data_IF_637253500664
#
_entry.id   IF_637253500664
#
_cell.length_a   1.000
_cell.length_b   1.000
_cell.length_c   1.000
_cell.angle_alpha   90.00
_cell.angle_beta   90.00
_cell.angle_gamma   90.00
#
_symmetry.space_group_name_H-M   'P 1'
#
loop_
_entity.id
_entity.type
_entity.pdbx_description
1 polymer ?
#
# COMPACT_ATOMS: atom_id res chain seq x y z
N UNK A 1 -24.13 -1.16 -16.85
CA UNK A 1 -22.93 -1.38 -14.97
C UNK A 1 -21.53 -0.44 -16.14
N UNK A 2 -21.61 0.37 -15.00
CA UNK A 2 -20.38 0.96 -15.27
C UNK A 2 -18.93 -0.02 -15.62
N UNK A 3 -18.31 0.49 -16.67
CA UNK A 3 -17.05 -0.52 -16.88
C UNK A 3 -16.17 -0.81 -16.27
N UNK A 4 -15.10 -1.73 -15.93
CA UNK A 4 -14.14 -2.03 -15.03
C UNK A 4 -12.73 -0.98 -15.52
N UNK A 5 -13.38 0.09 -16.59
CA UNK A 5 -11.95 1.21 -16.79
C UNK A 5 -12.60 2.45 -16.19
N UNK A 6 -13.97 2.54 -16.39
CA UNK A 6 -14.41 3.51 -15.70
C UNK A 6 -14.55 3.54 -13.70
N UNK A 7 -14.90 2.57 -13.40
CA UNK A 7 -14.46 2.49 -11.91
C UNK A 7 -12.75 2.68 -11.67
N UNK A 8 -11.83 2.44 -12.48
CA UNK A 8 -10.70 2.48 -12.14
C UNK A 8 -10.09 3.97 -12.15
N UNK A 9 -10.32 4.41 -13.33
CA UNK A 9 -10.43 5.96 -13.67
C UNK A 9 -11.06 7.19 -12.29
N UNK A 10 -12.18 6.52 -11.96
CA UNK A 10 -13.01 7.69 -10.77
C UNK A 10 -12.68 7.39 -9.44
N UNK A 11 -11.69 5.73 -9.02
CA UNK A 11 -10.67 5.68 -8.07
C UNK A 11 -9.68 6.83 -8.09
N UNK A 12 -8.72 6.76 -9.01
CA UNK A 12 -7.88 7.15 -9.20
C UNK A 12 -8.01 9.00 -9.55
N UNK A 13 -8.97 9.21 -10.08
CA UNK A 13 -9.50 10.71 -9.36
C UNK A 13 -9.45 11.47 -8.36
N UNK A 14 -10.18 10.29 -7.45
CA UNK A 14 -10.56 10.63 -6.31
C UNK A 14 -9.42 10.74 -5.36
N UNK A 15 -8.65 9.70 -5.38
CA UNK A 15 -6.89 9.86 -5.24
C UNK A 15 -6.51 10.92 -5.46
N UNK A 16 -6.25 11.36 -6.45
CA UNK A 16 -5.78 12.68 -6.67
C UNK A 16 -5.82 13.71 -6.27
N UNK A 17 -7.07 13.70 -5.74
CA UNK A 17 -8.34 14.64 -5.18
C UNK A 17 -7.89 15.17 -3.90
N UNK A 18 -6.79 14.40 -3.18
CA UNK A 18 -6.24 14.13 -1.80
C UNK A 18 -5.33 15.02 -1.68
N UNK A 19 -5.31 15.88 -0.74
CA UNK A 19 -4.11 16.93 -0.10
C UNK A 19 -2.96 16.13 0.38
N UNK A 20 -1.92 16.56 0.44
CA UNK A 20 -0.77 16.17 0.56
C UNK A 20 -0.83 15.65 1.85
N UNK A 21 -1.39 16.66 2.97
CA UNK A 21 -1.65 16.24 4.40
C UNK A 21 -2.69 15.18 4.44
N UNK A 22 -4.06 14.84 3.61
CA UNK A 22 -4.34 13.94 3.76
C UNK A 22 -4.50 12.65 3.13
N UNK A 23 -3.44 12.65 2.22
CA UNK A 23 -2.48 11.18 2.19
C UNK A 23 -2.16 10.76 3.10
N UNK A 24 -0.93 11.97 3.97
CA UNK A 24 -0.22 11.22 5.08
C UNK A 24 -1.00 11.07 6.44
N UNK A 25 -2.03 11.70 6.24
CA UNK A 25 -2.59 11.94 7.86
C UNK A 25 -3.63 9.93 7.27
N UNK A 26 -4.00 9.46 6.41
CA UNK A 26 -4.43 8.00 5.88
C UNK A 26 -3.58 7.43 6.02
N UNK A 27 -2.74 7.42 5.15
CA UNK A 27 -1.33 6.54 5.80
C UNK A 27 -0.62 6.09 7.05
N UNK A 28 -0.63 7.18 7.46
CA UNK A 28 -0.60 6.37 9.37
C UNK A 28 -1.47 6.14 9.88
N UNK A 29 -3.13 7.08 9.98
CA UNK A 29 -4.45 5.67 10.12
C UNK A 29 -4.17 4.66 10.04
N UNK A 30 -4.03 4.10 8.38
CA UNK A 30 -3.76 2.51 7.84
C UNK A 30 -2.59 2.02 8.01
N UNK A 31 -1.49 2.39 8.86
CA UNK A 31 -0.41 1.93 9.38
C UNK A 31 -0.99 1.16 10.72
N UNK A 32 -1.78 2.08 11.64
CA UNK A 32 -1.45 2.12 13.09
C UNK A 32 -2.95 0.91 12.83
N UNK A 33 -3.66 0.65 12.01
CA UNK A 33 -4.87 -0.04 12.39
C UNK A 33 -4.50 -1.08 11.87
N UNK A 34 -3.88 -1.25 10.76
CA UNK A 34 -2.80 -2.69 10.35
C UNK A 34 -1.71 -3.63 11.39
N UNK A 35 -0.84 -2.10 12.35
CA UNK A 35 -0.36 -2.76 13.41
C UNK A 35 -1.35 -3.02 14.28
N UNK A 36 -2.26 -2.76 14.31
CA UNK A 36 -3.47 -3.18 15.87
C UNK A 36 -4.10 -4.71 15.46
N UNK A 37 -4.10 -4.93 14.25
CA UNK A 37 -5.35 -6.28 13.39
C UNK A 37 -4.25 -7.50 13.99
N UNK A 38 -4.65 -8.51 14.42
CA UNK A 38 -4.09 -9.66 15.27
C UNK A 38 -3.35 -10.59 14.00
N UNK A 39 -4.04 -10.83 12.75
CA UNK A 39 -2.72 -11.35 12.12
C UNK A 39 -1.44 -10.80 11.86
N UNK A 40 -1.56 -9.67 11.57
CA UNK A 40 0.31 -8.52 11.44
C UNK A 40 0.64 -8.67 12.51
N UNK A 41 0.00 -8.68 13.61
CA UNK A 41 0.68 -8.47 15.38
C UNK A 41 1.24 -9.68 14.92
N UNK A 42 0.49 -11.00 14.86
CA UNK A 42 1.01 -12.50 14.83
C UNK A 42 1.99 -13.06 13.89
N UNK A 43 2.08 -12.46 12.76
CA UNK A 43 2.93 -12.04 11.51
C UNK A 43 4.24 -11.96 12.07
N UNK A 44 5.50 -12.72 11.74
CA UNK A 44 7.05 -12.70 12.05
C UNK A 44 7.25 -12.11 9.94
N UNK A 45 6.64 -12.78 8.91
CA UNK A 45 6.87 -12.29 7.46
C UNK A 45 5.95 -11.32 6.94
N UNK A 46 6.01 -10.55 6.30
CA UNK A 46 4.85 -9.84 5.76
C UNK A 46 5.62 -9.19 4.39
N UNK A 47 3.82 -9.71 3.22
CA UNK A 47 4.62 -9.33 2.10
C UNK A 47 3.82 -7.70 2.16
N UNK A 48 4.48 -6.91 1.11
CA UNK A 48 3.84 -5.53 0.60
C UNK A 48 4.38 -5.10 -0.51
N UNK A 49 3.97 -3.84 -0.86
CA UNK A 49 4.23 -3.36 -2.34
C UNK A 49 5.12 -1.97 -1.39
N UNK A 50 5.52 -1.43 -2.43
CA UNK A 50 6.17 0.05 -2.53
C UNK A 50 5.00 1.12 -3.26
N UNK A 51 4.30 1.68 -2.45
CA UNK A 51 3.55 2.81 -3.24
C UNK A 51 3.97 3.37 -4.39
N UNK A 52 2.68 3.57 -5.37
CA UNK A 52 3.13 4.22 -6.30
C UNK A 52 2.32 5.28 -7.12
N UNK A 53 2.33 6.14 -7.64
CA UNK A 53 1.03 6.56 -8.37
C UNK A 53 -0.18 6.83 -7.76
N UNK A 54 -0.02 7.47 -6.79
CA UNK A 54 -1.14 8.46 -5.92
C UNK A 54 -1.62 6.88 -5.13
N UNK A 55 -1.51 5.53 -5.00
CA UNK A 55 -1.87 4.79 -3.91
C UNK A 55 -1.28 5.11 -2.50
N UNK A 56 -2.00 4.45 -1.81
CA UNK A 56 -1.87 4.97 -0.73
C UNK A 56 -0.13 4.72 0.41
N UNK A 57 0.36 5.65 0.78
CA UNK A 57 1.37 5.25 1.03
C UNK A 57 1.96 4.28 2.02
N UNK A 58 2.39 3.10 1.71
CA UNK A 58 3.07 2.03 2.95
C UNK A 58 3.80 2.10 3.33
N UNK A 59 4.89 3.33 3.01
CA UNK A 59 6.16 3.95 4.48
C UNK A 59 5.95 3.78 5.64
N UNK A 60 5.03 4.49 6.06
CA UNK A 60 4.57 4.22 7.28
C UNK A 60 4.39 2.80 8.11
N UNK A 61 3.57 2.07 7.31
CA UNK A 61 3.74 0.85 8.14
C UNK A 61 5.14 -0.22 7.63
N UNK A 62 5.52 -0.02 6.82
CA UNK A 62 7.07 -0.47 6.76
C UNK A 62 8.37 0.02 8.16
N UNK A 63 7.92 1.09 8.10
CA UNK A 63 8.98 1.77 9.35
C UNK A 63 8.24 1.35 10.62
N UNK A 64 7.03 0.97 10.82
CA UNK A 64 6.75 0.39 12.16
C UNK A 64 6.67 -1.41 12.28
N UNK A 65 6.46 -2.11 11.02
CA UNK A 65 6.82 -3.49 10.89
C UNK A 65 8.40 -3.46 11.09
N UNK A 66 9.22 -2.80 10.36
CA UNK A 66 10.47 -3.14 11.26
C UNK A 66 11.26 -3.11 12.43
N UNK A 67 10.72 -1.74 12.95
CA UNK A 67 10.61 -1.33 14.48
C UNK A 67 10.21 -2.50 15.48
N UNK A 68 9.33 -3.48 15.02
CA UNK A 68 9.06 -4.80 15.51
C UNK A 68 9.21 -5.64 15.30
N UNK A 69 10.61 -5.56 14.76
CA UNK A 69 11.41 -7.02 14.60
C UNK A 69 10.94 -7.79 13.18
N UNK A 70 10.16 -7.33 12.15
CA UNK A 70 9.08 -8.14 11.71
C UNK A 70 9.98 -8.28 10.18
N UNK A 71 9.71 -9.52 9.31
CA UNK A 71 10.67 -9.36 8.13
C UNK A 71 9.69 -8.91 7.47
N UNK A 72 10.08 -7.95 6.09
CA UNK A 72 9.50 -7.01 5.59
C UNK A 72 9.58 -7.33 4.07
N UNK A 73 9.33 -7.98 2.92
CA UNK A 73 9.00 -8.41 1.85
C UNK A 73 8.53 -7.19 0.83
N UNK A 74 9.54 -7.14 -0.72
CA UNK A 74 9.02 -6.21 -1.41
C UNK A 74 8.83 -6.86 -2.66
N UNK A 75 7.81 -6.75 -3.68
CA UNK A 75 8.04 -7.47 -4.99
C UNK A 75 8.73 -7.13 -5.92
N UNK A 76 9.62 -7.30 -6.71
CA UNK A 76 10.93 -7.18 -7.62
C UNK A 76 10.15 -7.99 -8.78
N UNK A 77 9.38 -6.41 -9.80
CA UNK A 77 9.57 -6.88 -10.87
C UNK A 77 10.74 -7.32 -11.95
N UNK A 78 10.78 -8.36 -12.93
CA UNK A 78 11.54 -8.39 -13.58
C UNK A 78 11.16 -7.77 -14.91
N UNK A 79 12.52 -7.75 -15.73
CA UNK A 79 12.54 -6.32 -16.78
C UNK A 79 11.77 -6.77 -18.08
N UNK A 80 11.56 -8.41 -18.55
CA UNK A 80 11.16 -8.43 -19.69
C UNK A 80 10.12 -9.40 -20.19
N UNK A 81 8.38 -8.83 -19.36
CA UNK A 81 7.26 -8.79 -20.25
C UNK A 81 6.49 -8.13 -19.82
N UNK A 82 5.85 -6.76 -20.61
CA UNK A 82 5.06 -6.22 -20.39
C UNK A 82 3.54 -6.89 -19.65
N UNK A 83 3.12 -6.48 -18.83
CA UNK A 83 2.33 -7.03 -18.45
C UNK A 83 1.98 -8.58 -17.14
N UNK A 84 3.14 -8.89 -17.37
CA UNK A 84 3.58 -10.24 -16.27
C UNK A 84 4.64 -9.45 -14.81
N UNK A 85 3.47 -8.95 -14.00
CA UNK A 85 4.00 -8.89 -13.04
C UNK A 85 3.49 -10.52 -12.15
N UNK A 86 4.69 -10.86 -11.62
CA UNK A 86 4.78 -12.40 -10.94
C UNK A 86 3.20 -12.75 -10.44
#
# INVERSE_FOLDING_TARGET
MLSRQHIRQQIRDRRRALSPEQQRLFAQQAAERMMAWPPVVLAHNVALFLSFDGELDTQPLIDQLWRAGKRVYLPVLHPFSPGNLL
#
